data_IF_864170937374
#
_entry.id   IF_864170937374
#
_cell.length_a   1.000
_cell.length_b   1.000
_cell.length_c   1.000
_cell.angle_alpha   90.00
_cell.angle_beta   90.00
_cell.angle_gamma   90.00
#
_symmetry.space_group_name_H-M   'P 1'
#
loop_
_entity.id
_entity.type
_entity.pdbx_description
1 polymer ?
#
# COMPACT_ATOMS: atom_id res chain seq x y z
N UNK A 1 3.95 -34.04 -73.36
CA UNK A 1 5.22 -35.39 -73.84
C UNK A 1 5.66 -35.72 -72.27
N UNK A 2 5.32 -36.99 -72.07
CA UNK A 2 5.26 -38.13 -72.23
C UNK A 2 5.24 -39.21 -71.23
N UNK A 3 4.60 -40.07 -70.74
CA UNK A 3 4.47 -41.35 -71.00
C UNK A 3 5.76 -41.96 -70.57
N UNK A 4 5.66 -43.47 -69.76
CA UNK A 4 4.75 -44.36 -69.54
C UNK A 4 4.95 -45.66 -68.55
N UNK A 5 4.03 -45.80 -67.81
CA UNK A 5 3.32 -47.06 -67.48
C UNK A 5 4.95 -48.10 -66.89
N UNK A 6 4.72 -49.23 -65.96
CA UNK A 6 4.01 -50.21 -65.89
C UNK A 6 4.20 -50.92 -64.72
N UNK A 7 3.16 -51.80 -63.97
CA UNK A 7 2.82 -52.96 -64.29
C UNK A 7 3.50 -54.17 -64.08
N UNK A 8 2.79 -54.92 -63.32
CA UNK A 8 2.90 -56.40 -62.73
C UNK A 8 4.07 -57.02 -62.12
N UNK A 9 3.15 -57.88 -60.55
CA UNK A 9 3.00 -59.35 -60.71
C UNK A 9 3.53 -60.15 -60.35
N UNK A 10 3.20 -60.84 -59.46
CA UNK A 10 3.55 -62.72 -59.54
C UNK A 10 4.06 -62.67 -58.32
N UNK A 11 3.73 -63.25 -57.24
CA UNK A 11 3.27 -64.78 -56.74
C UNK A 11 4.02 -65.64 -57.41
N UNK A 12 4.45 -66.63 -55.53
CA UNK A 12 4.48 -67.77 -55.73
C UNK A 12 4.50 -68.46 -54.56
N UNK A 13 3.30 -69.12 -53.83
CA UNK A 13 3.68 -70.56 -52.73
C UNK A 13 4.66 -71.29 -53.13
N UNK A 14 5.48 -71.67 -52.65
CA UNK A 14 5.90 -72.90 -51.89
C UNK A 14 5.75 -73.41 -50.50
N UNK A 15 5.03 -74.78 -50.68
CA UNK A 15 5.48 -75.09 -49.27
C UNK A 15 5.85 -76.31 -48.85
N UNK A 16 6.12 -76.85 -47.53
CA UNK A 16 6.86 -77.91 -47.25
C UNK A 16 7.82 -77.96 -46.80
N UNK A 17 8.36 -78.73 -45.91
CA UNK A 17 8.36 -80.02 -44.86
C UNK A 17 9.45 -79.62 -43.48
N UNK A 18 8.58 -80.19 -42.65
CA UNK A 18 9.63 -81.21 -41.72
C UNK A 18 11.05 -81.20 -41.64
N UNK A 19 11.71 -81.11 -40.38
CA UNK A 19 11.94 -81.70 -39.47
C UNK A 19 12.67 -81.46 -38.11
N UNK A 20 12.11 -82.35 -37.12
CA UNK A 20 12.54 -81.93 -35.60
C UNK A 20 13.80 -81.96 -35.27
N UNK A 21 14.26 -80.80 -34.37
CA UNK A 21 15.49 -81.36 -33.72
C UNK A 21 15.35 -80.50 -32.53
N UNK A 22 15.43 -81.07 -31.33
CA UNK A 22 15.62 -80.34 -29.79
C UNK A 22 17.03 -79.51 -30.05
N UNK A 23 16.72 -78.23 -29.41
CA UNK A 23 17.55 -77.81 -28.62
C UNK A 23 17.14 -76.47 -27.61
N UNK A 24 17.05 -76.84 -26.42
CA UNK A 24 17.12 -76.22 -25.49
C UNK A 24 17.51 -74.62 -25.38
N UNK A 25 16.99 -73.34 -25.84
CA UNK A 25 17.48 -72.52 -25.84
C UNK A 25 16.33 -71.74 -24.85
N UNK A 26 17.22 -71.70 -23.63
CA UNK A 26 16.80 -71.02 -22.33
C UNK A 26 16.17 -69.30 -23.14
N UNK A 27 15.20 -68.86 -22.70
CA UNK A 27 14.67 -67.35 -23.26
C UNK A 27 15.12 -66.58 -22.02
N UNK A 28 15.73 -66.17 -22.00
CA UNK A 28 16.18 -65.04 -21.09
C UNK A 28 14.93 -64.15 -21.10
N UNK A 29 13.82 -63.97 -20.97
CA UNK A 29 12.96 -62.89 -20.58
C UNK A 29 13.41 -61.92 -19.97
N UNK A 30 13.52 -60.79 -20.73
CA UNK A 30 14.00 -59.58 -19.94
C UNK A 30 12.81 -58.93 -19.68
N UNK A 31 12.55 -59.05 -18.49
CA UNK A 31 11.35 -58.57 -17.61
C UNK A 31 11.48 -56.93 -17.82
N UNK A 32 11.79 -56.32 -19.00
CA UNK A 32 11.61 -54.73 -18.26
C UNK A 32 11.01 -54.31 -17.85
N UNK A 33 11.17 -53.86 -16.52
CA UNK A 33 10.25 -53.11 -15.62
C UNK A 33 9.48 -52.27 -16.07
N UNK A 34 8.03 -52.21 -16.46
CA UNK A 34 7.19 -51.89 -16.52
C UNK A 34 7.44 -50.03 -16.06
N UNK A 35 8.00 -49.07 -16.02
CA UNK A 35 8.33 -48.34 -15.28
C UNK A 35 7.16 -47.41 -14.85
N UNK A 36 6.18 -48.59 -13.80
CA UNK A 36 5.34 -47.16 -13.56
C UNK A 36 4.87 -46.09 -13.37
N UNK A 37 4.40 -45.35 -14.36
CA UNK A 37 3.92 -44.10 -14.05
C UNK A 37 3.32 -43.74 -13.16
N UNK A 38 4.54 -43.52 -12.21
CA UNK A 38 4.13 -42.98 -10.75
C UNK A 38 2.95 -42.30 -10.53
N UNK A 39 1.72 -42.35 -10.34
CA UNK A 39 0.78 -41.42 -10.28
C UNK A 39 1.45 -39.78 -10.10
N UNK A 40 0.75 -38.88 -10.22
CA UNK A 40 1.28 -37.44 -9.97
C UNK A 40 0.51 -37.04 -8.67
N UNK A 41 1.75 -37.04 -7.91
CA UNK A 41 1.35 -36.57 -6.60
C UNK A 41 0.77 -35.66 -6.54
N UNK A 42 -0.55 -35.47 -5.67
CA UNK A 42 -0.96 -34.27 -5.84
C UNK A 42 -0.53 -33.41 -4.63
N UNK A 43 0.18 -32.48 -4.33
CA UNK A 43 0.46 -31.65 -2.81
C UNK A 43 -0.77 -31.12 -2.15
N UNK A 44 0.00 -31.37 -1.11
CA UNK A 44 -1.24 -30.70 -0.07
C UNK A 44 -1.03 -29.16 0.08
N UNK A 45 -1.60 -28.13 -0.39
CA UNK A 45 -0.98 -26.92 0.14
C UNK A 45 -1.93 -25.89 0.76
N UNK A 46 -1.37 -25.65 1.97
CA UNK A 46 -1.69 -24.96 3.22
C UNK A 46 -1.94 -23.73 2.33
N UNK A 47 -3.54 -22.56 2.98
CA UNK A 47 -3.48 -21.38 2.38
C UNK A 47 -4.74 -20.79 3.94
N UNK A 48 -4.13 -19.62 3.96
CA UNK A 48 -4.92 -18.84 5.63
C UNK A 48 -5.94 -18.12 5.01
N UNK A 49 -7.19 -17.85 5.27
CA UNK A 49 -8.56 -16.75 4.60
C UNK A 49 -7.82 -15.62 5.48
N UNK A 50 -8.43 -14.45 5.30
CA UNK A 50 -8.38 -13.25 5.54
C UNK A 50 -7.12 -12.72 5.71
N UNK A 51 -5.73 -12.95 5.19
CA UNK A 51 -4.60 -12.12 4.84
C UNK A 51 -4.56 -11.62 3.82
N UNK A 52 -5.32 -10.75 3.50
CA UNK A 52 -5.13 -9.66 1.92
C UNK A 52 -3.95 -8.62 2.51
N UNK A 53 -3.28 -8.53 1.33
CA UNK A 53 -4.04 -9.12 -0.36
C UNK A 53 -2.85 -10.96 -0.28
N UNK A 54 -2.53 -11.46 0.57
CA UNK A 54 -1.38 -12.28 0.29
C UNK A 54 -2.43 -13.58 0.16
N UNK A 55 -3.19 -13.89 0.62
CA UNK A 55 -4.24 -14.64 0.60
C UNK A 55 -5.53 -14.87 1.17
N UNK A 56 -6.51 -15.16 0.22
CA UNK A 56 -8.35 -14.63 0.76
C UNK A 56 -8.87 -15.53 0.15
N UNK A 57 -10.09 -15.58 0.33
CA UNK A 57 -11.47 -16.26 -0.42
C UNK A 57 -12.29 -15.19 -0.81
N UNK A 58 -12.93 -15.19 -2.11
CA UNK A 58 -13.75 -14.41 -2.19
C UNK A 58 -14.64 -14.90 -3.52
N UNK A 59 -15.89 -15.27 -2.95
CA UNK A 59 -17.06 -15.83 -4.35
C UNK A 59 -16.74 -17.41 -3.94
N UNK A 60 -16.22 -17.60 -3.03
CA UNK A 60 -15.44 -19.46 -2.96
C UNK A 60 -14.13 -19.59 -3.33
N UNK A 61 -13.97 -18.92 -4.03
CA UNK A 61 -12.44 -18.83 -5.12
C UNK A 61 -11.12 -18.00 -4.04
N UNK A 62 -10.37 -18.76 -4.18
CA UNK A 62 -8.82 -18.41 -3.26
C UNK A 62 -8.26 -17.41 -4.30
N UNK A 63 -7.53 -16.56 -3.97
CA UNK A 63 -7.02 -15.24 -4.25
C UNK A 63 -6.04 -14.30 -3.54
N UNK A 64 -5.03 -13.97 -4.31
CA UNK A 64 -3.79 -12.97 -3.84
C UNK A 64 -2.90 -13.32 -4.36
N UNK A 65 -1.68 -12.27 -3.93
CA UNK A 65 -0.45 -12.17 -4.24
C UNK A 65 0.01 -14.02 -3.66
N UNK A 66 0.32 -14.19 -3.30
CA UNK A 66 0.78 -15.93 -3.07
C UNK A 66 0.28 -16.62 -3.52
N UNK A 67 -1.09 -16.93 -3.05
CA UNK A 67 -1.97 -17.88 -4.25
C UNK A 67 -1.69 -17.66 -5.56
N UNK A 68 -2.04 -16.46 -6.30
CA UNK A 68 -1.81 -16.78 -7.22
C UNK A 68 -0.38 -16.69 -8.31
N UNK A 69 0.67 -16.52 -7.46
CA UNK A 69 1.69 -16.66 -7.65
C UNK A 69 1.83 -18.17 -7.58
N UNK A 70 1.63 -18.64 -6.33
CA UNK A 70 1.69 -20.18 -6.48
C UNK A 70 1.13 -21.27 -7.35
N UNK A 71 -0.13 -20.33 -8.24
CA UNK A 71 -0.94 -21.03 -9.28
C UNK A 71 -0.14 -20.96 -10.70
N UNK A 72 0.87 -20.01 -10.52
CA UNK A 72 1.45 -19.50 -11.57
C UNK A 72 2.98 -20.56 -12.31
N UNK A 73 3.40 -20.79 -10.59
CA UNK A 73 4.29 -22.02 -10.15
C UNK A 73 4.12 -23.19 -10.80
N UNK A 74 2.55 -23.65 -9.76
CA UNK A 74 2.07 -25.08 -10.42
C UNK A 74 1.97 -25.13 -11.61
N UNK A 75 1.44 -24.70 -12.22
CA UNK A 75 1.50 -24.49 -13.77
C UNK A 75 2.55 -24.66 -14.63
N UNK A 76 3.37 -23.66 -14.46
CA UNK A 76 4.58 -24.06 -15.31
C UNK A 76 5.41 -24.88 -15.11
N UNK A 77 5.24 -25.54 -13.93
CA UNK A 77 6.11 -27.04 -13.40
C UNK A 77 4.93 -28.29 -13.29
N UNK A 78 3.72 -27.84 -14.00
CA UNK A 78 2.41 -29.65 -13.67
C UNK A 78 2.60 -29.43 -12.52
N UNK A 79 2.56 -29.25 -11.58
CA UNK A 79 2.92 -29.54 -10.30
C UNK A 79 0.86 -29.75 -10.00
N UNK A 80 0.67 -30.78 -9.55
CA UNK A 80 -0.75 -31.21 -9.29
C UNK A 80 -1.20 -30.61 -7.55
N UNK A 81 -1.75 -29.95 -7.28
CA UNK A 81 -2.18 -29.72 -5.90
C UNK A 81 -3.43 -29.26 -5.38
N UNK A 82 -3.94 -29.49 -4.06
CA UNK A 82 -5.04 -29.19 -3.23
C UNK A 82 -5.16 -28.12 -2.41
N UNK A 83 -5.56 -27.33 -2.95
CA UNK A 83 -5.29 -25.93 -1.20
C UNK A 83 -6.49 -26.87 -0.55
N UNK A 84 -5.50 -26.26 0.87
CA UNK A 84 -6.34 -26.85 2.35
C UNK A 84 -6.30 -25.77 3.47
N UNK A 85 -7.58 -25.32 3.67
CA UNK A 85 -7.55 -24.17 4.52
C UNK A 85 -7.25 -24.34 5.88
N UNK A 86 -6.20 -23.31 6.15
CA UNK A 86 -5.44 -23.31 7.47
C UNK A 86 -6.25 -22.18 8.49
N UNK A 87 -5.98 -22.34 9.93
CA UNK A 87 -7.30 -21.25 10.73
C UNK A 87 -5.95 -20.10 11.06
N UNK A 88 -4.63 -20.30 10.82
CA UNK A 88 -3.48 -19.55 11.25
C UNK A 88 -2.15 -19.81 10.59
N UNK A 89 -1.31 -18.63 10.00
CA UNK A 89 0.04 -18.62 9.95
C UNK A 89 0.52 -19.70 10.67
N UNK A 90 0.63 -19.45 11.73
CA UNK A 90 1.60 -20.07 12.71
C UNK A 90 1.05 -21.95 12.55
N UNK A 91 -0.24 -22.41 12.32
CA UNK A 91 -0.63 -23.81 12.17
C UNK A 91 -0.05 -24.28 10.88
N UNK A 92 -0.18 -23.23 9.96
CA UNK A 92 0.00 -23.72 8.48
C UNK A 92 1.70 -23.90 8.56
N UNK A 93 2.59 -23.39 9.09
CA UNK A 93 4.10 -23.54 9.45
C UNK A 93 4.15 -25.08 10.41
N UNK A 94 3.42 -25.03 11.36
CA UNK A 94 3.94 -26.31 12.14
C UNK A 94 3.16 -27.68 11.25
N UNK A 95 2.18 -27.41 10.90
CA UNK A 95 1.78 -28.75 10.08
C UNK A 95 2.35 -29.14 8.27
N UNK A 96 2.92 -28.06 8.37
CA UNK A 96 4.28 -28.27 6.62
C UNK A 96 5.59 -28.66 7.75
N UNK A 97 5.77 -28.13 8.60
CA UNK A 97 7.03 -28.80 9.71
C UNK A 97 6.74 -30.15 9.84
N UNK A 98 5.49 -30.79 10.21
CA UNK A 98 4.88 -31.82 10.68
C UNK A 98 4.93 -32.89 9.43
N UNK A 99 5.02 -32.44 8.05
CA UNK A 99 4.50 -32.96 6.56
C UNK A 99 3.36 -33.82 6.72
N UNK A 100 2.49 -32.62 7.47
CA UNK A 100 0.56 -33.06 6.85
C UNK A 100 0.29 -31.77 5.85
N UNK A 101 1.16 -30.76 5.49
CA UNK A 101 1.11 -30.46 4.04
C UNK A 101 2.62 -30.04 3.92
N UNK A 102 2.43 -30.44 2.04
CA UNK A 102 3.56 -29.77 1.27
C UNK A 102 4.38 -28.84 1.03
N UNK A 103 3.27 -27.79 0.94
CA UNK A 103 3.86 -26.28 0.63
C UNK A 103 2.91 -25.59 1.46
N UNK A 104 2.92 -24.26 2.32
CA UNK A 104 2.71 -23.09 3.20
C UNK A 104 2.27 -22.29 1.94
N UNK A 105 1.34 -21.77 1.37
CA UNK A 105 1.48 -20.45 0.37
C UNK A 105 0.60 -19.27 1.27
N UNK A 106 1.69 -18.36 1.46
CA UNK A 106 1.20 -17.37 2.03
C UNK A 106 2.59 -16.02 1.61
N UNK A 107 2.32 -15.43 2.39
CA UNK A 107 3.75 -13.66 1.80
C UNK A 107 4.16 -14.26 3.90
N UNK A 108 4.87 -15.65 3.66
CA UNK A 108 5.47 -15.63 5.14
C UNK A 108 6.60 -15.22 5.26
N UNK A 109 7.22 -14.41 6.03
CA UNK A 109 8.74 -13.27 6.16
C UNK A 109 9.28 -14.74 6.68
N UNK A 110 10.83 -14.27 6.87
CA UNK A 110 12.14 -14.93 6.73
C UNK A 110 12.57 -14.96 7.87
N UNK A 111 11.74 -14.79 9.38
CA UNK A 111 12.78 -14.46 9.95
C UNK A 111 13.53 -15.40 10.76
N UNK A 112 15.00 -15.05 11.48
CA UNK A 112 15.78 -15.99 12.26
C UNK A 112 15.42 -16.67 12.92
N UNK A 113 14.02 -16.55 13.64
CA UNK A 113 13.43 -17.67 14.54
C UNK A 113 12.84 -18.91 13.40
N UNK A 114 12.10 -18.65 12.46
CA UNK A 114 11.51 -19.10 11.31
C UNK A 114 12.68 -19.83 10.26
N UNK A 115 13.51 -19.27 10.16
CA UNK A 115 14.30 -19.84 9.48
C UNK A 115 15.57 -21.36 10.15
N UNK A 116 15.33 -21.04 11.44
CA UNK A 116 15.85 -22.08 12.46
C UNK A 116 14.92 -23.57 12.35
N UNK A 117 13.60 -23.39 12.64
CA UNK A 117 12.45 -24.18 12.17
C UNK A 117 12.14 -24.89 11.19
N UNK A 118 11.65 -24.20 10.08
CA UNK A 118 11.34 -24.10 9.06
C UNK A 118 12.12 -24.21 7.46
N UNK A 119 11.82 -24.68 6.75
CA UNK A 119 12.31 -25.02 5.31
C UNK A 119 11.64 -23.46 4.78
N UNK A 120 12.59 -22.82 3.66
CA UNK A 120 11.60 -21.84 2.99
C UNK A 120 11.98 -22.20 1.55
N UNK A 121 11.34 -21.63 0.50
CA UNK A 121 11.26 -21.89 -0.65
C UNK A 121 12.64 -20.47 -1.15
N UNK A 122 12.96 -20.26 -2.58
CA UNK A 122 13.59 -18.88 -2.55
C UNK A 122 12.85 -18.00 -2.18
N UNK A 123 12.98 -16.63 -1.86
CA UNK A 123 12.19 -15.96 -1.49
C UNK A 123 11.58 -14.91 -3.07
N UNK A 124 10.27 -14.40 -2.93
CA UNK A 124 9.81 -14.27 -3.69
C UNK A 124 9.69 -12.59 -4.12
N UNK A 125 9.70 -12.17 -2.63
CA UNK A 125 9.61 -10.49 -2.56
C UNK A 125 10.38 -10.24 -1.01
N UNK A 126 9.98 -8.72 -1.02
CA UNK A 126 10.50 -8.02 0.05
C UNK A 126 9.89 -7.44 0.65
N UNK A 127 9.27 -7.29 2.04
CA UNK A 127 8.49 -6.16 2.67
C UNK A 127 9.08 -6.07 3.99
N UNK A 128 8.19 -4.84 4.65
CA UNK A 128 8.86 -4.71 6.16
C UNK A 128 7.62 -4.61 6.99
N UNK A 129 7.58 -3.93 8.41
CA UNK A 129 6.70 -4.27 8.72
C UNK A 129 6.23 -2.51 8.49
N UNK A 130 4.91 -1.89 8.81
CA UNK A 130 4.31 -0.34 8.85
C UNK A 130 3.77 -0.26 9.94
N UNK A 131 3.68 1.02 10.31
CA UNK A 131 2.57 1.22 11.30
C UNK A 131 1.31 2.25 10.42
N UNK A 132 0.02 1.49 10.78
CA UNK A 132 -1.41 2.12 10.44
C UNK A 132 -2.01 3.23 11.74
N UNK A 133 -2.00 4.49 11.38
CA UNK A 133 -3.00 5.31 12.49
C UNK A 133 -4.05 5.44 11.67
N UNK A 134 -5.44 5.93 12.27
CA UNK A 134 -6.03 6.78 12.02
C UNK A 134 -6.19 7.91 12.06
N UNK A 135 -6.38 8.91 10.96
CA UNK A 135 -6.61 10.29 11.26
C UNK A 135 -8.06 10.92 11.25
N UNK A 136 -8.25 11.58 12.33
CA UNK A 136 -9.90 11.91 12.64
C UNK A 136 -10.12 12.75 11.39
N UNK A 137 -11.12 12.49 10.65
CA UNK A 137 -11.88 12.68 9.70
C UNK A 137 -12.12 14.71 9.53
N UNK A 138 -12.39 15.06 10.99
CA UNK A 138 -12.05 16.72 11.58
C UNK A 138 -10.17 17.30 11.52
N UNK A 139 -9.70 16.53 11.26
CA UNK A 139 -8.25 17.25 11.41
C UNK A 139 -8.35 18.02 10.33
N UNK A 140 -8.52 18.08 8.82
CA UNK A 140 -8.61 18.87 7.96
C UNK A 140 -9.37 19.96 8.80
N UNK A 141 -10.03 20.15 8.98
CA UNK A 141 -11.29 21.49 9.16
C UNK A 141 -10.26 21.65 10.58
N UNK A 142 -10.22 21.09 11.84
CA UNK A 142 -8.79 22.00 12.76
C UNK A 142 -7.80 22.56 12.38
N UNK A 143 -6.96 21.79 11.22
CA UNK A 143 -5.61 22.17 10.46
C UNK A 143 -5.86 23.44 9.66
N UNK A 144 -7.27 23.90 9.23
CA UNK A 144 -7.74 25.43 8.42
C UNK A 144 -7.88 25.71 9.85
N UNK A 145 -8.29 25.70 10.79
CA UNK A 145 -8.63 26.69 11.91
C UNK A 145 -7.28 27.13 12.51
N UNK A 146 -6.48 25.93 12.84
CA UNK A 146 -5.13 26.17 13.47
C UNK A 146 -4.10 27.14 12.30
N UNK A 147 -4.46 26.99 11.50
CA UNK A 147 -3.40 27.76 10.07
C UNK A 147 -3.99 29.12 9.93
N UNK A 148 -5.49 29.31 10.25
CA UNK A 148 -5.36 30.89 10.44
C UNK A 148 -5.75 31.56 11.62
N UNK A 149 -5.35 30.89 12.57
CA UNK A 149 -4.90 31.71 13.70
C UNK A 149 -3.31 31.22 14.22
N UNK A 150 -2.96 31.06 13.09
CA UNK A 150 -1.45 30.83 13.21
C UNK A 150 -0.46 32.17 13.66
N UNK A 151 0.17 32.08 14.93
CA UNK A 151 1.07 33.68 14.67
C UNK A 151 1.57 34.48 13.95
N UNK A 152 2.58 33.29 12.89
CA UNK A 152 2.65 33.82 11.90
C UNK A 152 1.76 34.63 10.48
N UNK A 153 0.64 33.91 10.59
CA UNK A 153 -0.52 34.13 9.75
C UNK A 153 -0.81 36.05 10.44
N UNK A 154 -1.18 35.42 11.65
CA UNK A 154 -1.96 37.25 12.05
C UNK A 154 -0.18 38.21 12.04
N UNK A 155 0.78 37.75 12.38
CA UNK A 155 1.87 39.14 12.11
C UNK A 155 1.83 39.34 10.63
N UNK A 156 1.88 38.31 9.50
CA UNK A 156 1.45 38.94 8.16
C UNK A 156 0.72 39.85 7.87
N UNK A 157 -0.36 39.23 8.22
CA UNK A 157 -1.97 40.29 8.29
C UNK A 157 -1.67 41.67 9.12
N UNK A 158 -1.36 41.57 10.07
CA UNK A 158 -0.70 42.88 10.41
C UNK A 158 -0.48 43.72 10.01
N UNK A 159 1.31 43.04 9.49
CA UNK A 159 2.34 43.98 8.85
C UNK A 159 1.27 44.48 7.23
N UNK A 160 0.51 43.81 6.84
CA UNK A 160 0.07 44.29 5.62
C UNK A 160 -0.96 45.09 5.72
N UNK A 161 -1.79 44.97 6.67
CA UNK A 161 -2.35 46.07 7.23
C UNK A 161 -1.60 47.37 7.21
N UNK A 162 -1.13 47.09 8.04
CA UNK A 162 -0.19 48.37 8.95
C UNK A 162 0.58 49.08 7.29
N UNK A 163 1.18 48.12 6.43
CA UNK A 163 1.56 48.76 4.95
C UNK A 163 0.29 49.40 3.92
N UNK A 164 -0.95 49.12 4.08
CA UNK A 164 -2.57 49.44 3.95
C UNK A 164 -2.32 50.68 4.27
N UNK A 165 -2.33 50.72 5.56
CA UNK A 165 -2.65 51.85 6.51
C UNK A 165 -1.85 53.21 6.04
N UNK A 166 -0.63 53.12 5.88
CA UNK A 166 0.34 53.20 5.86
C UNK A 166 0.26 54.48 4.13
N UNK A 167 0.07 53.87 2.79
CA UNK A 167 -0.36 53.89 1.98
C UNK A 167 -1.62 54.72 2.13
N UNK A 168 -2.55 54.51 2.52
CA UNK A 168 -3.74 55.30 3.03
C UNK A 168 -3.70 56.69 3.69
N UNK A 169 -2.66 56.92 4.60
CA UNK A 169 -2.59 58.06 5.10
C UNK A 169 -1.44 59.29 4.30
N UNK A 170 -1.06 58.28 3.32
CA UNK A 170 -0.05 58.97 2.20
C UNK A 170 -0.98 59.57 1.37
N UNK A 171 -2.35 59.00 0.36
CA UNK A 171 -2.94 59.53 -0.14
C UNK A 171 -3.99 60.78 0.31
N UNK A 172 -4.24 60.43 1.89
CA UNK A 172 -4.98 61.79 2.32
C UNK A 172 -4.20 62.77 2.95
N UNK A 173 -2.55 62.42 3.06
CA UNK A 173 -1.58 63.18 3.30
C UNK A 173 -1.47 64.65 1.94
N UNK A 174 -1.52 63.56 0.70
CA UNK A 174 -1.64 64.25 -0.09
C UNK A 174 -2.70 65.00 -0.75
N UNK A 175 -3.77 64.42 -0.76
CA UNK A 175 -4.76 65.14 -0.67
C UNK A 175 -5.29 66.38 -0.29
N UNK A 176 -5.37 66.04 0.92
CA UNK A 176 -5.85 67.04 2.10
C UNK A 176 -5.04 68.28 1.99
N UNK A 177 -3.57 68.29 2.18
CA UNK A 177 -3.32 69.55 1.62
C UNK A 177 -3.23 70.66 0.51
N UNK A 178 -3.86 69.99 -0.87
CA UNK A 178 -4.45 70.11 -1.84
C UNK A 178 -6.31 70.97 -1.92
N UNK A 179 -6.76 69.78 -0.84
CA UNK A 179 -8.17 70.44 -0.65
C UNK A 179 -8.46 71.05 0.58
N UNK A 180 -7.77 71.81 1.44
CA UNK A 180 -7.81 72.71 3.03
C UNK A 180 -8.71 74.00 2.31
N UNK A 181 -8.52 74.10 0.90
CA UNK A 181 -9.00 75.29 -0.18
C UNK A 181 -10.73 74.87 -0.57
N UNK A 182 -10.92 74.00 -0.64
CA UNK A 182 -12.54 73.78 -1.41
C UNK A 182 -13.56 73.25 -0.87
N UNK A 183 -13.06 72.29 0.63
CA UNK A 183 -14.51 71.81 0.57
C UNK A 183 -14.85 71.83 2.45
N UNK A 184 -15.55 72.87 2.72
CA UNK A 184 -15.83 73.00 4.03
C UNK A 184 -16.45 71.73 4.93
N UNK A 185 -16.35 71.02 5.24
CA UNK A 185 -17.70 70.51 6.86
C UNK A 185 -17.89 68.98 6.91
N UNK A 186 -16.64 68.35 6.60
CA UNK A 186 -16.45 66.60 6.78
C UNK A 186 -14.89 66.45 7.95
N UNK A 187 -15.12 65.83 9.00
CA UNK A 187 -14.20 65.12 9.91
C UNK A 187 -13.28 64.90 8.73
N UNK A 188 -11.41 65.38 9.51
CA UNK A 188 -10.86 64.55 8.62
C UNK A 188 -10.09 63.11 8.73
N UNK A 189 -11.24 62.48 9.81
CA UNK A 189 -11.15 61.55 10.40
C UNK A 189 -12.18 60.73 9.49
N UNK A 190 -13.19 61.25 9.21
CA UNK A 190 -14.13 60.70 8.32
C UNK A 190 -13.64 60.80 6.96
N UNK A 191 -12.94 61.15 6.42
CA UNK A 191 -12.24 61.24 5.02
C UNK A 191 -10.68 60.07 4.91
N UNK A 192 -10.03 60.17 5.97
CA UNK A 192 -9.08 59.27 6.28
C UNK A 192 -9.90 57.43 6.24
N UNK A 193 -10.78 57.05 6.58
CA UNK A 193 -11.65 56.17 6.75
C UNK A 193 -11.99 55.82 5.87
N UNK A 194 -12.61 56.59 5.09
CA UNK A 194 -13.25 56.45 3.08
C UNK A 194 -12.09 56.01 2.44
N UNK A 195 -10.92 56.68 2.78
CA UNK A 195 -9.30 56.40 1.65
C UNK A 195 -9.05 54.97 2.14
N UNK A 196 -9.02 54.63 3.57
CA UNK A 196 -8.73 53.59 3.96
C UNK A 196 -9.47 51.99 3.30
N UNK A 197 -10.68 52.21 3.67
CA UNK A 197 -11.28 51.51 3.31
C UNK A 197 -11.56 51.28 1.78
N UNK A 198 -11.61 52.41 1.09
CA UNK A 198 -11.51 52.19 -0.91
C UNK A 198 -9.95 51.21 -1.13
N UNK A 199 -9.07 51.66 -0.47
CA UNK A 199 -7.91 50.86 -0.19
C UNK A 199 -8.19 49.54 -0.22
N UNK A 200 -8.50 49.16 0.65
CA UNK A 200 -8.57 47.90 1.82
C UNK A 200 -9.44 47.33 0.73
N UNK A 201 -10.99 47.82 0.47
CA UNK A 201 -11.56 46.65 -0.15
C UNK A 201 -11.65 46.89 -2.20
N UNK A 202 -10.86 48.39 -2.42
CA UNK A 202 -10.67 48.29 -3.94
C UNK A 202 -12.12 48.65 -4.64
N UNK A 203 -13.19 48.69 -3.86
CA UNK A 203 -14.52 49.53 -4.32
C UNK A 203 -14.63 51.15 -3.70
N UNK A 204 -14.27 51.86 -4.88
CA UNK A 204 -14.95 53.21 -4.72
C UNK A 204 -14.75 53.94 -5.80
N UNK A 205 -15.51 55.28 -5.72
CA UNK A 205 -15.16 56.31 -6.84
C UNK A 205 -13.75 56.83 -6.94
N UNK A 206 -13.32 56.88 -8.17
CA UNK A 206 -12.55 57.85 -8.45
C UNK A 206 -12.39 59.46 -8.05
N UNK A 207 -13.07 60.00 -7.74
CA UNK A 207 -14.12 61.07 -7.31
C UNK A 207 -13.12 61.71 -6.31
N UNK A 208 -12.67 60.91 -5.26
CA UNK A 208 -12.13 61.25 -4.16
C UNK A 208 -10.93 61.75 -3.63
N UNK A 209 -9.98 61.74 -5.50
CA UNK A 209 -8.84 62.23 -5.59
C UNK A 209 -8.84 63.53 -6.57
N UNK A 210 -8.78 64.61 -6.81
CA UNK A 210 -9.17 65.55 -7.59
C UNK A 210 -7.52 65.50 -8.23
N UNK A 211 -6.28 65.74 -7.42
CA UNK A 211 -5.27 65.85 -7.70
C UNK A 211 -4.51 64.84 -8.63
N UNK A 212 -3.43 65.34 -9.39
CA UNK A 212 -2.92 64.25 -10.62
C UNK A 212 -2.14 63.43 -9.73
N UNK A 213 -1.13 64.14 -8.41
CA UNK A 213 -0.40 63.38 -7.70
C UNK A 213 -0.96 62.64 -6.82
N UNK A 214 -2.56 62.95 -6.35
CA UNK A 214 -3.22 61.90 -5.70
C UNK A 214 -3.19 61.06 -6.48
N UNK A 215 -4.27 60.69 -7.69
CA UNK A 215 -3.99 59.84 -8.47
C UNK A 215 -3.38 58.98 -8.81
N UNK A 216 -1.98 59.15 -8.62
CA UNK A 216 -0.84 58.49 -9.38
C UNK A 216 -0.44 57.63 -7.93
N UNK A 217 -0.67 58.63 -6.67
CA UNK A 217 -0.11 57.81 -5.55
C UNK A 217 -1.45 56.61 -5.08
N UNK A 218 -3.00 56.83 -5.43
CA UNK A 218 -3.87 55.80 -5.52
C UNK A 218 -3.55 54.55 -6.33
N UNK A 219 -2.63 55.01 -7.45
CA UNK A 219 -2.70 54.02 -8.25
C UNK A 219 -1.66 53.06 -7.65
N UNK A 220 -0.80 53.38 -6.74
CA UNK A 220 0.54 53.08 -6.31
C UNK A 220 -0.12 52.03 -4.89
N UNK A 221 -1.21 52.42 -4.28
CA UNK A 221 -1.62 51.98 -3.31
C UNK A 221 -2.58 50.58 -3.79
N UNK A 222 -3.02 50.95 -5.12
CA UNK A 222 -3.46 49.69 -5.70
C UNK A 222 -2.82 48.43 -5.98
N UNK A 223 -1.68 48.77 -6.44
CA UNK A 223 -0.89 47.67 -7.17
C UNK A 223 0.18 47.29 -5.83
N UNK A 224 0.26 48.06 -4.42
CA UNK A 224 0.94 47.48 -3.43
C UNK A 224 -0.18 46.52 -2.97
N UNK A 225 -1.43 46.83 -2.81
CA UNK A 225 -2.75 46.11 -2.59
C UNK A 225 -2.92 44.52 -2.89
N UNK A 226 -2.63 44.66 -4.64
CA UNK A 226 -3.11 43.38 -5.39
C UNK A 226 -1.57 42.66 -4.83
N UNK A 227 -0.56 43.16 -4.67
CA UNK A 227 0.59 42.28 -4.30
C UNK A 227 0.86 41.88 -2.83
N UNK A 228 -0.10 42.37 -2.10
CA UNK A 228 -0.26 42.27 -0.65
C UNK A 228 -1.00 41.05 -0.33
N UNK A 229 -2.12 41.12 -1.74
CA UNK A 229 -3.70 40.16 -1.99
C UNK A 229 -2.87 38.83 -2.05
N UNK A 230 -2.03 39.13 -3.05
CA UNK A 230 -1.56 37.98 -3.76
C UNK A 230 -0.36 37.42 -2.82
N UNK A 231 0.43 37.88 -2.20
CA UNK A 231 1.21 37.11 -0.55
C UNK A 231 0.84 36.16 -0.10
N UNK A 232 -0.32 37.02 0.79
CA UNK A 232 -1.80 36.70 1.48
C UNK A 232 -1.98 35.67 0.93
N UNK A 233 -2.65 35.36 -0.44
CA UNK A 233 -3.24 34.11 -0.38
C UNK A 233 -1.95 33.07 -0.80
N UNK A 234 -0.63 33.19 -1.48
CA UNK A 234 0.40 32.82 -1.60
C UNK A 234 0.97 31.80 -0.36
N UNK A 235 0.91 32.79 0.97
CA UNK A 235 1.38 32.36 2.62
C UNK A 235 0.43 31.87 3.06
N UNK A 236 -0.84 31.85 2.82
CA UNK A 236 -2.13 30.85 3.63
C UNK A 236 -1.73 29.19 2.77
N UNK A 237 -2.17 29.41 1.47
CA UNK A 237 -1.51 28.06 0.24
C UNK A 237 -0.18 27.46 1.29
N UNK A 238 0.75 28.12 1.37
CA UNK A 238 2.41 27.49 2.32
C UNK A 238 1.42 26.65 3.58
N UNK A 239 0.76 27.97 4.04
CA UNK A 239 1.17 27.57 5.39
C UNK A 239 -0.26 26.19 5.67
N UNK A 240 -1.15 26.14 4.89
CA UNK A 240 -2.35 24.63 4.88
C UNK A 240 -1.28 23.40 4.19
N UNK A 241 -0.54 23.85 3.54
CA UNK A 241 0.00 22.49 2.48
C UNK A 241 0.79 22.12 3.76
N UNK A 242 1.50 22.78 4.40
CA UNK A 242 2.44 22.15 5.63
C UNK A 242 1.33 21.65 6.96
N UNK A 243 0.98 22.38 6.90
CA UNK A 243 -0.23 21.71 8.41
C UNK A 243 -0.89 20.18 7.89
N UNK A 244 -0.97 20.09 6.59
CA UNK A 244 -1.94 19.27 6.08
C UNK A 244 -0.74 18.35 6.05
N UNK A 245 0.20 18.47 5.45
CA UNK A 245 1.63 17.32 5.46
C UNK A 245 1.91 16.85 6.67
N UNK A 246 1.83 17.90 8.09
CA UNK A 246 2.00 17.83 9.65
C UNK A 246 0.89 16.41 9.86
N UNK A 247 -0.25 16.90 9.49
CA UNK A 247 -1.19 15.81 9.59
C UNK A 247 -1.03 14.95 8.87
N UNK A 248 -0.26 14.51 7.80
CA UNK A 248 -0.76 13.08 7.21
C UNK A 248 0.89 12.95 6.72
N UNK A 249 1.52 13.82 7.77
CA UNK A 249 2.91 12.76 8.76
C UNK A 249 2.68 13.48 10.23
N UNK A 250 2.01 13.17 10.92
CA UNK A 250 2.48 12.38 12.25
C UNK A 250 3.39 11.13 11.76
N UNK A 251 4.33 11.59 11.17
CA UNK A 251 5.72 10.62 11.36
C UNK A 251 5.59 10.19 13.03
N UNK A 252 5.34 8.66 13.13
CA UNK A 252 6.12 8.43 14.70
C UNK A 252 7.32 8.11 14.08
N UNK A 253 8.44 9.01 14.32
CA UNK A 253 9.43 9.25 14.49
C UNK A 253 10.74 8.50 15.40
N UNK A 254 10.23 7.58 16.02
CA UNK A 254 10.73 7.17 16.98
C UNK A 254 9.75 5.61 17.47
N UNK A 255 10.78 4.52 18.02
CA UNK A 255 10.14 2.92 18.00
C UNK A 255 9.51 3.58 19.94
N UNK A 256 10.03 4.67 20.48
CA UNK A 256 9.79 4.97 21.98
C UNK A 256 8.05 5.93 22.17
N UNK A 257 7.98 6.44 20.89
CA UNK A 257 5.81 6.52 20.88
C UNK A 257 5.56 5.48 20.42
N UNK A 258 5.57 4.69 19.47
CA UNK A 258 5.12 3.64 19.49
C UNK A 258 4.98 2.59 20.79
N UNK A 259 5.79 2.84 21.85
CA UNK A 259 5.89 1.70 23.10
C UNK A 259 4.81 2.36 24.06
N UNK A 260 4.01 3.70 23.54
CA UNK A 260 3.13 4.51 24.94
C UNK A 260 1.86 4.42 23.98
N UNK A 261 1.62 3.57 22.76
CA UNK A 261 0.56 3.00 22.56
C UNK A 261 -0.06 1.83 22.60
N UNK A 262 -1.63 1.57 22.76
CA UNK A 262 -2.16 0.40 22.35
C UNK A 262 -1.89 0.14 20.68
N UNK A 263 -1.70 -0.60 20.86
CA UNK A 263 -1.00 -1.25 19.23
C UNK A 263 -1.53 -2.61 18.87
N UNK A 264 -2.65 -2.87 17.98
CA UNK A 264 -3.53 -3.60 17.27
C UNK A 264 -2.12 -4.44 16.45
N UNK A 265 -2.28 -5.78 16.88
CA UNK A 265 -1.40 -7.00 15.80
C UNK A 265 -1.38 -8.07 15.63
N UNK A 266 -1.43 -8.94 14.88
CA UNK A 266 -2.05 -10.48 14.67
C UNK A 266 -0.93 -11.68 15.07
N UNK A 267 -1.67 -12.03 15.83
CA UNK A 267 -0.91 -13.26 16.89
C UNK A 267 -0.46 -14.28 15.52
N UNK A 268 1.34 -14.43 16.14
CA UNK A 268 1.75 -15.73 15.24
C UNK A 268 2.50 -14.98 13.84
N UNK A 269 2.59 -14.28 14.28
CA UNK A 269 3.37 -12.89 13.01
C UNK A 269 4.66 -12.62 13.56
N UNK A 270 5.04 -11.80 12.72
CA UNK A 270 6.24 -11.14 12.99
C UNK A 270 6.24 -9.87 13.78
N UNK A 271 5.24 -9.58 13.52
CA UNK A 271 4.70 -8.15 14.58
C UNK A 271 4.41 -8.22 15.73
N UNK A 272 4.36 -9.33 16.43
CA UNK A 272 4.61 -9.63 17.52
C UNK A 272 5.45 -9.90 17.69
N UNK A 273 6.68 -10.67 17.54
CA UNK A 273 7.42 -10.46 17.83
C UNK A 273 8.41 -9.22 18.07
N UNK A 274 8.20 -8.18 17.14
CA UNK A 274 8.64 -7.21 17.40
C UNK A 274 7.97 -6.36 18.90
N UNK A 275 7.13 -6.61 18.76
CA UNK A 275 6.15 -5.65 19.82
C UNK A 275 6.84 -6.72 21.35
N UNK A 276 7.08 -7.71 21.46
CA UNK A 276 7.64 -8.03 22.28
C UNK A 276 9.25 -7.99 22.54
N UNK A 277 10.21 -7.73 21.48
CA UNK A 277 11.29 -6.74 21.45
C UNK A 277 11.35 -5.30 22.14
N UNK A 278 10.02 -4.98 21.94
CA UNK A 278 10.04 -3.61 22.36
C UNK A 278 9.03 -3.41 24.01
N UNK A 279 9.44 -4.65 24.34
CA UNK A 279 9.06 -5.18 25.46
C UNK A 279 7.45 -4.44 26.07
N UNK A 280 6.67 -4.83 25.17
CA UNK A 280 5.01 -4.47 25.18
C UNK A 280 4.41 -5.82 26.05
N UNK A 281 3.65 -5.28 26.74
CA UNK A 281 2.44 -5.89 27.33
C UNK A 281 1.86 -6.20 27.08
N UNK A 282 0.80 -7.34 26.84
CA UNK A 282 -0.40 -7.94 26.91
C UNK A 282 -1.58 -6.88 27.48
N UNK A 283 -2.21 -6.35 26.71
CA UNK A 283 -3.89 -5.59 26.92
C UNK A 283 -3.99 -6.18 28.57
N UNK A 284 -4.46 -5.82 29.34
CA UNK A 284 -4.78 -6.44 30.94
C UNK A 284 -6.84 -6.22 30.05
N UNK A 285 -7.66 -7.23 30.42
CA UNK A 285 -9.00 -7.00 30.29
C UNK A 285 -9.41 -6.03 31.15
N UNK A 286 -8.81 -6.12 32.42
CA UNK A 286 -9.16 -5.56 33.80
C UNK A 286 -8.53 -3.78 33.89
N UNK A 287 -7.33 -3.37 33.20
CA UNK A 287 -6.79 -2.46 33.08
C UNK A 287 -6.24 -1.68 31.75
N UNK A 288 -7.38 -0.59 31.49
CA UNK A 288 -6.95 0.64 29.82
C UNK A 288 -5.35 0.57 30.43
N UNK A 289 -4.44 -0.10 30.44
CA UNK A 289 -3.35 0.38 29.95
C UNK A 289 -3.11 1.31 29.01
N UNK A 290 -2.59 2.56 28.72
CA UNK A 290 -1.85 3.37 27.80
C UNK A 290 -1.49 2.93 26.68
N UNK A 291 -0.36 2.01 27.30
CA UNK A 291 1.11 1.33 26.22
C UNK A 291 0.16 -0.13 26.43
N UNK A 292 -0.36 -1.01 25.70
CA UNK A 292 -0.07 -2.41 25.23
C UNK A 292 -0.41 -2.76 23.91
N UNK A 293 -0.46 -4.22 23.69
CA UNK A 293 -0.36 -4.83 22.87
C UNK A 293 -1.52 -5.68 22.34
N UNK A 294 -2.92 -5.34 21.83
CA UNK A 294 -3.44 -6.04 21.68
C UNK A 294 -3.90 -6.88 20.09
N UNK A 295 -4.44 -8.25 20.66
CA UNK A 295 -4.28 -9.47 19.53
C UNK A 295 -5.60 -8.82 18.75
N UNK A 296 -5.20 -8.60 16.93
CA UNK A 296 -6.06 -8.51 15.95
C UNK A 296 -6.91 -10.18 15.66
N UNK A 297 -8.13 -10.09 15.65
CA UNK A 297 -8.33 -11.64 14.67
C UNK A 297 -8.13 -11.36 12.96
N UNK A 298 -8.07 -10.90 12.97
CA UNK A 298 -7.84 -10.27 10.94
C UNK A 298 -7.20 -8.70 10.72
N UNK A 299 -6.86 -8.78 9.54
CA UNK A 299 -6.00 -7.45 9.04
C UNK A 299 -7.42 -6.43 8.75
N UNK A 300 -8.65 -6.95 8.58
CA UNK A 300 -9.78 -6.31 8.24
C UNK A 300 -10.21 -5.55 9.38
N UNK A 301 -10.55 -6.49 10.66
CA UNK A 301 -10.79 -5.96 11.88
C UNK A 301 -9.93 -4.94 12.34
N UNK A 302 -9.01 -4.43 11.81
CA UNK A 302 -7.91 -3.64 12.02
C UNK A 302 -8.40 -2.30 12.03
N UNK A 303 -8.93 -1.62 11.19
CA UNK A 303 -9.76 -0.75 10.43
C UNK A 303 -10.63 -0.03 11.74
N UNK A 304 -11.69 -1.31 11.80
CA UNK A 304 -12.77 -0.97 13.25
C UNK A 304 -12.62 -0.86 14.49
N UNK A 305 -11.13 -1.90 14.96
CA UNK A 305 -10.05 -1.64 15.77
C UNK A 305 -9.68 0.05 16.18
N UNK A 306 -9.55 0.25 15.11
CA UNK A 306 -8.84 2.05 15.05
C UNK A 306 -9.80 2.58 15.59
N UNK A 307 -10.96 2.82 14.57
CA UNK A 307 -12.37 3.67 14.00
C UNK A 307 -13.20 3.95 15.99
N UNK A 308 -12.85 2.07 16.69
CA UNK A 308 -13.70 2.22 18.12
C UNK A 308 -12.76 2.24 18.64
N UNK A 309 -11.31 3.06 18.79
CA UNK A 309 -10.47 3.25 19.64
C UNK A 309 -9.97 2.10 20.68
N UNK A 310 -10.72 0.90 20.21
CA UNK A 310 -9.58 -0.35 21.18
C UNK A 310 -8.69 0.06 20.92
N UNK A 311 -7.52 0.48 19.79
CA UNK A 311 -6.47 0.09 19.65
C UNK A 311 -5.93 1.80 18.91
N UNK A 312 -4.77 2.28 19.19
CA UNK A 312 -4.10 3.62 18.42
C UNK A 312 -3.56 3.40 17.25
N UNK A 313 -2.95 2.39 17.25
CA UNK A 313 -1.91 2.17 16.21
C UNK A 313 -2.32 1.04 15.66
N UNK A 314 -1.86 0.26 14.58
CA UNK A 314 -1.73 -0.80 14.08
C UNK A 314 -0.34 -1.41 13.50
N UNK A 315 0.14 -2.32 14.15
CA UNK A 315 1.64 -2.93 13.11
C UNK A 315 1.23 -4.42 12.49
N UNK A 316 1.72 -4.12 11.08
CA UNK A 316 1.32 -5.34 10.40
C UNK A 316 2.23 -5.18 9.36
N UNK A 317 2.19 -6.36 8.20
CA UNK A 317 3.10 -5.74 6.91
C UNK A 317 2.87 -4.89 6.25
N UNK A 318 3.76 -3.81 5.84
CA UNK A 318 3.53 -2.84 4.72
C UNK A 318 2.75 -3.36 3.68
N UNK A 319 2.61 -4.22 3.26
CA UNK A 319 1.63 -4.98 2.15
C UNK A 319 -0.10 -4.96 2.43
N UNK A 320 0.20 -5.40 3.95
CA UNK A 320 -1.45 -5.62 4.30
C UNK A 320 -1.79 -4.37 4.40
N UNK A 321 -0.60 -3.56 5.09
CA UNK A 321 -1.97 -1.99 5.65
C UNK A 321 -1.74 -0.77 4.10
N UNK A 322 -1.05 -1.38 3.07
CA UNK A 322 -1.33 -0.24 1.87
C UNK A 322 -2.38 -0.98 1.29
N UNK A 323 -2.88 -2.36 1.47
CA UNK A 323 -4.25 -2.87 1.09
C UNK A 323 -5.45 -2.01 1.60
N UNK A 324 -5.09 -2.44 3.19
CA UNK A 324 -6.25 -1.71 3.68
C UNK A 324 -6.15 -0.36 3.64
N UNK A 325 -5.30 0.85 3.43
CA UNK A 325 -5.59 1.92 2.83
C UNK A 325 -5.99 2.58 2.16
N UNK A 326 -6.13 1.50 0.64
CA UNK A 326 -6.50 1.40 -0.41
C UNK A 326 -7.74 1.34 -0.74
N UNK A 327 -8.53 0.86 0.49
CA UNK A 327 -9.94 0.13 0.40
C UNK A 327 -10.51 0.60 1.37
N UNK A 328 -9.80 1.82 2.61
CA UNK A 328 -10.59 2.02 3.45
C UNK A 328 -12.16 3.20 3.60
N UNK A 329 -11.95 3.20 1.86
CA UNK A 329 -13.10 4.48 1.60
C UNK A 329 -14.45 3.92 2.80
N UNK A 330 -14.92 2.94 2.62
CA UNK A 330 -16.08 2.67 3.26
C UNK A 330 -15.79 2.25 4.77
N UNK A 331 -14.78 2.59 5.26
CA UNK A 331 -14.61 2.90 7.04
C UNK A 331 -14.90 3.86 7.83
N UNK A 332 -14.89 4.76 7.07
CA UNK A 332 -15.45 6.13 8.01
C UNK A 332 -14.20 6.97 8.84
N UNK A 333 -13.08 6.35 8.20
CA UNK A 333 -11.71 6.57 9.25
C UNK A 333 -10.38 6.88 7.46
N UNK A 334 -9.75 7.57 7.75
CA UNK A 334 -8.46 8.14 6.78
C UNK A 334 -7.08 7.02 7.89
N UNK A 335 -7.48 6.04 6.93
CA UNK A 335 -5.68 5.26 7.56
C UNK A 335 -4.57 6.04 6.81
N UNK A 336 -3.50 6.19 8.17
CA UNK A 336 -2.37 6.53 7.08
C UNK A 336 -1.63 6.07 7.86
N UNK A 337 -0.07 6.09 6.88
CA UNK A 337 1.01 5.09 7.49
C UNK A 337 2.39 6.10 7.76
N UNK A 338 2.32 6.57 8.60
CA UNK A 338 2.89 7.44 9.67
C UNK A 338 4.91 6.74 9.52
N UNK A 339 4.71 5.50 9.68
CA UNK A 339 6.00 4.26 9.72
C UNK A 339 5.91 3.60 8.47
N UNK A 340 7.03 3.29 8.17
CA UNK A 340 6.78 2.22 7.22
C UNK A 340 8.53 1.48 7.02
N UNK A 341 8.59 0.82 6.37
CA UNK A 341 10.03 -0.30 6.23
C UNK A 341 10.69 -0.40 7.24
N UNK A 342 10.11 -0.89 8.43
CA UNK A 342 10.58 -1.32 9.67
C UNK A 342 10.76 -2.57 9.05
N UNK A 343 12.13 -2.92 9.97
CA UNK A 343 13.06 -4.10 9.76
C UNK A 343 12.13 -5.09 8.43
N UNK A 344 12.53 -4.69 7.08
CA UNK A 344 12.17 -5.17 6.04
C UNK A 344 12.84 -6.88 6.34
N UNK A 345 11.80 -8.03 5.50
CA UNK A 345 12.33 -9.07 5.37
C UNK A 345 11.81 -9.42 4.35
N UNK A 346 12.89 -10.66 3.92
CA UNK A 346 12.54 -11.40 2.94
C UNK A 346 11.32 -12.42 2.93
N UNK A 347 10.28 -12.72 1.87
CA UNK A 347 9.03 -13.43 2.12
C UNK A 347 9.00 -14.57 0.80
N UNK A 348 9.26 -15.59 1.79
CA UNK A 348 8.72 -16.72 0.52
C UNK A 348 7.75 -18.19 0.95
N UNK A 349 7.84 -19.28 0.55
CA UNK A 349 6.95 -20.20 0.95
C UNK A 349 7.86 -21.12 2.02
N UNK A 350 6.80 -21.77 2.70
CA UNK A 350 7.28 -22.82 3.55
C UNK A 350 7.06 -24.40 3.13
N UNK A 351 8.44 -25.06 3.20
CA UNK A 351 8.19 -26.32 2.37
C UNK A 351 8.56 -27.16 3.40
N UNK A 352 7.40 -28.27 3.23
CA UNK A 352 8.07 -29.50 3.99
C UNK A 352 9.49 -30.17 4.21
N UNK A 353 9.73 -30.89 4.90
CA UNK A 353 11.04 -31.09 4.99
C UNK A 353 10.85 -32.55 4.28
N UNK A 354 10.17 -33.41 3.83
CA UNK A 354 9.81 -34.51 3.09
C UNK A 354 9.47 -34.17 1.60
N UNK A 355 9.34 -33.08 1.16
CA UNK A 355 9.26 -33.08 -0.22
C UNK A 355 10.35 -32.61 -0.56
N UNK A 356 10.33 -33.56 -2.31
CA UNK A 356 11.34 -34.31 -2.93
C UNK A 356 11.88 -32.92 -3.17
N UNK A 357 13.84 -32.73 -3.40
CA UNK A 357 14.45 -32.06 -3.85
C UNK A 357 14.31 -31.72 -4.89
N UNK A 358 13.99 -32.47 -5.71
CA UNK A 358 13.97 -31.83 -7.17
C UNK A 358 12.50 -31.10 -7.13
N UNK A 359 11.29 -32.16 -6.99
CA UNK A 359 10.18 -30.26 -7.01
C UNK A 359 10.72 -29.25 -6.00
N UNK A 360 11.55 -29.21 -5.17
CA UNK A 360 12.50 -27.33 -4.29
C UNK A 360 12.62 -27.29 -5.20
N UNK A 361 13.58 -27.48 -6.07
CA UNK A 361 14.29 -27.51 -7.43
C UNK A 361 13.62 -26.40 -8.03
N UNK A 362 12.67 -27.04 -8.83
CA UNK A 362 11.66 -26.54 -9.66
C UNK A 362 10.97 -25.79 -9.29
N UNK A 363 10.46 -25.50 -8.00
CA UNK A 363 9.52 -24.33 -7.29
C UNK A 363 10.21 -23.61 -7.53
N UNK A 364 11.66 -23.32 -6.93
CA UNK A 364 12.94 -22.25 -6.62
C UNK A 364 13.21 -21.83 -7.94
N UNK A 365 13.55 -22.54 -9.37
CA UNK A 365 13.32 -21.91 -10.70
C UNK A 365 12.76 -21.02 -11.21
N UNK A 366 11.53 -21.60 -10.94
CA UNK A 366 9.96 -21.00 -11.19
C UNK A 366 9.89 -19.76 -10.79
N UNK A 367 9.95 -19.11 -9.56
CA UNK A 367 10.06 -18.24 -8.56
C UNK A 367 11.20 -17.47 -9.30
N UNK A 368 12.04 -17.41 -9.54
CA UNK A 368 13.23 -17.25 -10.09
C UNK A 368 13.01 -16.57 -11.40
N UNK A 369 12.69 -17.12 -12.17
CA UNK A 369 12.12 -17.18 -13.63
C UNK A 369 10.83 -15.96 -13.60
N UNK A 370 9.59 -16.42 -12.79
CA UNK A 370 8.76 -15.43 -12.63
C UNK A 370 8.95 -14.11 -12.16
N UNK A 371 10.06 -13.84 -10.99
CA UNK A 371 10.95 -12.78 -10.55
C UNK A 371 11.03 -12.09 -12.04
N UNK A 372 12.06 -12.71 -12.54
CA UNK A 372 13.21 -11.95 -14.01
C UNK A 372 12.29 -11.64 -14.97
N UNK A 373 10.84 -12.07 -15.26
CA UNK A 373 10.24 -11.60 -16.45
C UNK A 373 9.17 -10.86 -15.64
N UNK A 374 8.95 -9.82 -14.49
CA UNK A 374 8.55 -9.20 -14.08
C UNK A 374 7.21 -8.96 -13.69
N UNK A 375 6.58 -10.60 -13.74
CA UNK A 375 4.96 -10.82 -12.78
C UNK A 375 4.70 -10.93 -12.02
N UNK A 376 6.00 -10.97 -11.18
CA UNK A 376 5.45 -10.90 -9.48
C UNK A 376 5.46 -9.92 -9.07
N UNK A 377 6.22 -8.76 -10.10
CA UNK A 377 5.84 -7.07 -9.91
C UNK A 377 4.08 -6.85 -10.33
N UNK A 378 3.79 -7.28 -11.46
CA UNK A 378 2.38 -7.25 -11.85
C UNK A 378 1.36 -7.85 -10.82
N UNK A 379 1.69 -8.82 -10.67
CA UNK A 379 1.23 -9.91 -9.55
C UNK A 379 0.73 -8.98 -8.21
N UNK A 380 1.85 -8.48 -7.71
CA UNK A 380 1.84 -7.45 -6.52
C UNK A 380 0.70 -6.05 -6.65
N UNK A 381 1.09 -5.14 -7.64
CA UNK A 381 0.33 -4.07 -8.49
C UNK A 381 -1.43 -4.62 -8.34
N UNK A 382 -1.74 -5.52 -8.77
CA UNK A 382 -2.69 -6.11 -9.03
C UNK A 382 -3.59 -6.80 -7.76
N UNK A 383 -2.65 -7.45 -6.79
CA UNK A 383 -3.24 -7.61 -5.50
C UNK A 383 -3.61 -6.42 -4.63
N UNK A 384 -2.83 -4.93 -4.68
CA UNK A 384 -2.96 -4.00 -4.15
C UNK A 384 -3.58 -3.03 -4.76
N UNK A 385 -4.29 -3.16 -5.54
CA UNK A 385 -5.71 -2.40 -6.38
C UNK A 385 -6.82 -3.19 -6.60
N UNK A 386 -7.08 -4.25 -6.03
CA UNK A 386 -8.17 -5.25 -5.50
C UNK A 386 -9.10 -5.79 -6.28
N UNK A 387 -10.17 -6.32 -5.82
CA UNK A 387 -10.82 -7.19 -6.70
C UNK A 387 -11.93 -6.05 -8.34
N UNK A 388 -11.59 -5.05 -8.27
CA UNK A 388 -12.26 -4.51 -9.11
C UNK A 388 -11.19 -4.33 -10.27
N UNK A 389 -9.93 -4.10 -10.26
CA UNK A 389 -8.90 -3.87 -11.33
C UNK A 389 -8.98 -4.63 -12.23
N UNK A 390 -9.63 -5.90 -12.02
CA UNK A 390 -8.70 -7.17 -13.45
C UNK A 390 -9.94 -7.13 -14.26
N UNK A 391 -10.92 -6.31 -14.57
CA UNK A 391 -11.86 -6.60 -15.47
C UNK A 391 -11.42 -6.56 -17.00
N UNK A 392 -9.78 -6.12 -17.15
CA UNK A 392 -8.76 -6.06 -18.42
C UNK A 392 -8.36 -7.12 -18.75
N UNK A 393 -8.49 -8.22 -18.57
CA UNK A 393 -7.58 -9.46 -18.80
C UNK A 393 -8.31 -9.99 -20.17
N UNK A 394 -7.77 -8.90 -21.46
CA UNK A 394 -7.64 -9.52 -22.54
C UNK A 394 -7.10 -10.69 -22.58
N UNK A 395 -7.53 -11.89 -23.23
CA UNK A 395 -6.70 -13.21 -23.69
C UNK A 395 -5.81 -12.77 -24.63
N UNK A 396 -4.41 -13.29 -24.67
CA UNK A 396 -3.21 -13.35 -24.92
C UNK A 396 -3.11 -14.67 -24.77
#
# INVERSE_FOLDING_TARGET
MGKVTGLLRRDQRCKCRFLIANLLLIGWSVCTPAGGLAEPRVLRVGVVAGSQPCSYREAGVWRGLAVDLWTQVAQRENLHYRLMPMSSIQSMLDATRLNELDVAVECINLSPSRLRKYQFSLPFQEDGQAVMVANDPFSLSRAFLAALFSPSLVRMVALLTLLLFVMSALVWWVEDYSSLVKHGGKSPLHRFVKVFTIILTGEGDAEIVDTTRGRAVLMAAYVVRNISSAVLVGFLTVELVQEAQGLASRRLNSFDELSAMRIGYKSGTVSEELLKELGMQLADSSHQSQSARVPINSIRDSLLALKDGRVNAVLADELQLRYLQSHAASSGIIPVLPMTGIRPELQGFALSPKLNPETVKRINLSISQLKRNGLLQQLRNEALAGPGATSNRSTF
#
